data_IF_039478585811
#
_entry.id   IF_039478585811
#
_cell.length_a   1.000
_cell.length_b   1.000
_cell.length_c   1.000
_cell.angle_alpha   90.00
_cell.angle_beta   90.00
_cell.angle_gamma   90.00
#
_symmetry.space_group_name_H-M   'P 1'
#
loop_
_entity.id
_entity.type
_entity.pdbx_description
1 polymer ?
#
# COMPACT_ATOMS: atom_id res chain seq x y z
N UNK A 1 -3.63 31.38 -59.66
CA UNK A 1 -2.37 31.05 -59.36
C UNK A 1 -2.89 29.61 -57.93
N UNK A 2 -3.37 28.43 -58.35
CA UNK A 2 -3.66 27.46 -57.35
C UNK A 2 -2.46 26.72 -56.68
N UNK A 3 -2.55 27.00 -55.30
CA UNK A 3 -1.79 25.85 -54.83
C UNK A 3 -2.31 24.72 -53.96
N UNK A 4 -2.31 23.87 -54.00
CA UNK A 4 -3.16 23.06 -53.39
C UNK A 4 -2.44 22.80 -51.79
N UNK A 5 -3.30 22.11 -51.03
CA UNK A 5 -3.02 21.79 -49.81
C UNK A 5 -3.49 20.42 -49.63
N UNK A 6 -1.91 19.20 -49.72
CA UNK A 6 -1.83 17.82 -49.66
C UNK A 6 -2.17 17.95 -48.18
N UNK A 7 -3.43 17.10 -47.29
CA UNK A 7 -3.31 16.74 -46.33
C UNK A 7 -2.94 15.11 -46.17
N UNK A 8 -1.87 15.16 -45.45
CA UNK A 8 -1.13 13.95 -44.79
C UNK A 8 -2.27 13.27 -43.80
N UNK A 9 -2.71 12.24 -44.03
CA UNK A 9 -3.31 11.90 -42.83
C UNK A 9 -2.09 10.62 -42.29
N UNK A 10 -1.95 10.98 -41.01
CA UNK A 10 -0.66 9.76 -40.24
C UNK A 10 -1.97 9.15 -39.18
N UNK A 11 -2.35 7.46 -39.59
CA UNK A 11 -3.21 6.89 -38.61
C UNK A 11 -2.08 6.29 -37.61
N UNK A 12 -2.56 6.63 -36.42
CA UNK A 12 -1.79 5.99 -35.39
C UNK A 12 -2.12 5.03 -35.32
N UNK A 13 -1.58 3.32 -35.37
CA UNK A 13 -2.28 2.26 -34.89
C UNK A 13 -1.72 2.44 -33.40
N UNK A 14 -2.81 2.11 -32.61
CA UNK A 14 -2.51 1.84 -31.27
C UNK A 14 -2.23 0.39 -30.83
N UNK A 15 -1.58 -0.13 -30.88
CA UNK A 15 -1.31 -1.55 -30.51
C UNK A 15 -1.44 -1.92 -28.56
N UNK A 16 -2.32 -1.34 -28.45
CA UNK A 16 -2.76 -2.12 -27.53
C UNK A 16 -2.32 -3.62 -27.08
N UNK A 17 -0.74 -4.20 -26.33
CA UNK A 17 0.06 -5.01 -26.00
C UNK A 17 -0.66 -5.86 -25.07
N UNK A 18 -1.32 -6.66 -24.61
CA UNK A 18 -1.73 -7.04 -23.66
C UNK A 18 -0.45 -8.29 -22.96
N UNK A 19 0.51 -7.66 -22.34
CA UNK A 19 1.38 -8.22 -21.58
C UNK A 19 0.64 -9.78 -20.92
N UNK A 20 0.59 -11.05 -21.77
CA UNK A 20 0.36 -11.94 -21.36
C UNK A 20 1.08 -12.70 -20.50
N UNK A 21 2.14 -12.95 -19.10
CA UNK A 21 2.58 -13.62 -18.59
C UNK A 21 2.76 -15.29 -18.77
N UNK A 22 3.04 -15.68 -19.41
CA UNK A 22 2.85 -17.00 -19.77
C UNK A 22 3.76 -18.30 -18.84
N UNK A 23 3.05 -18.13 -17.83
CA UNK A 23 3.55 -19.30 -16.46
C UNK A 23 2.94 -20.90 -17.09
N UNK A 24 4.41 -21.35 -17.39
CA UNK A 24 4.66 -23.17 -17.81
C UNK A 24 4.01 -23.99 -16.78
N UNK A 25 2.42 -24.44 -17.52
CA UNK A 25 1.89 -25.33 -16.56
C UNK A 25 2.71 -26.99 -16.50
N UNK A 26 2.81 -27.56 -15.37
CA UNK A 26 3.62 -28.93 -15.17
C UNK A 26 2.46 -29.63 -15.18
N UNK A 27 2.00 -30.90 -16.15
CA UNK A 27 0.97 -31.65 -16.50
C UNK A 27 1.60 -32.39 -15.30
N UNK A 28 0.52 -33.03 -14.66
CA UNK A 28 0.04 -33.91 -13.58
C UNK A 28 -0.93 -35.10 -14.28
N UNK A 29 -0.23 -36.39 -14.70
CA UNK A 29 -1.29 -37.63 -15.85
C UNK A 29 -2.75 -38.05 -14.58
N UNK A 30 -3.91 -38.21 -15.68
CA UNK A 30 -4.46 -38.48 -15.56
C UNK A 30 -4.93 -40.18 -14.32
N UNK A 31 -5.81 -39.73 -13.87
CA UNK A 31 -6.27 -41.39 -13.15
C UNK A 31 -7.64 -41.31 -13.30
N UNK A 32 -8.20 -42.87 -13.70
CA UNK A 32 -9.90 -43.24 -13.99
C UNK A 32 -10.96 -43.27 -13.83
N UNK A 33 -12.14 -43.11 -13.82
CA UNK A 33 -13.24 -42.90 -14.26
C UNK A 33 -13.64 -44.47 -12.73
N UNK A 34 -14.64 -44.48 -11.72
CA UNK A 34 -15.17 -45.03 -11.03
C UNK A 34 -16.10 -44.78 -10.58
N UNK A 35 -17.20 -46.11 -10.99
CA UNK A 35 -18.76 -45.29 -11.30
C UNK A 35 -19.35 -45.64 -10.04
N UNK A 36 -20.82 -44.91 -9.99
CA UNK A 36 -21.62 -45.07 -9.07
C UNK A 36 -22.64 -46.09 -9.44
N UNK A 37 -23.36 -46.61 -7.49
CA UNK A 37 -24.44 -47.07 -7.78
C UNK A 37 -25.80 -46.50 -7.19
N UNK A 38 -26.65 -46.49 -7.22
CA UNK A 38 -28.33 -46.32 -7.23
C UNK A 38 -28.86 -46.19 -5.76
N UNK A 39 -29.74 -45.34 -5.52
CA UNK A 39 -30.64 -44.93 -4.93
C UNK A 39 -31.30 -46.17 -4.29
N UNK A 40 -32.18 -46.39 -2.79
CA UNK A 40 -33.47 -46.82 -2.55
C UNK A 40 -33.60 -45.84 -1.52
N UNK A 41 -35.55 -45.89 -1.67
CA UNK A 41 -36.23 -45.12 -0.92
C UNK A 41 -36.25 -45.80 0.54
N UNK A 42 -36.77 -44.76 1.38
CA UNK A 42 -37.82 -44.31 2.36
C UNK A 42 -38.37 -45.92 3.16
N UNK A 43 -39.36 -45.33 4.21
CA UNK A 43 -40.08 -44.25 4.25
C UNK A 43 -39.89 -43.57 5.98
N UNK A 44 -41.17 -42.10 5.89
CA UNK A 44 -41.69 -41.59 7.08
C UNK A 44 -42.14 -41.78 8.07
N UNK A 45 -42.17 -41.81 9.25
CA UNK A 45 -43.03 -41.51 10.60
C UNK A 45 -42.91 -39.75 10.87
N UNK A 46 -44.18 -39.78 11.34
CA UNK A 46 -44.76 -38.51 11.45
C UNK A 46 -45.08 -38.31 13.56
N UNK A 47 -45.08 -37.52 13.41
CA UNK A 47 -45.19 -37.02 15.17
C UNK A 47 -46.03 -36.67 15.87
N UNK A 48 -45.70 -37.05 17.64
CA UNK A 48 -46.62 -37.00 18.54
C UNK A 48 -46.17 -36.17 19.16
N UNK A 49 -47.40 -35.66 19.49
CA UNK A 49 -48.50 -34.55 21.07
C UNK A 49 -47.43 -34.38 21.45
N UNK A 50 -47.35 -33.19 22.38
CA UNK A 50 -46.88 -33.01 23.54
C UNK A 50 -47.82 -32.63 24.50
N UNK A 51 -48.48 -32.91 25.94
CA UNK A 51 -49.32 -31.76 26.93
C UNK A 51 -49.06 -30.62 27.50
N UNK A 52 -49.85 -29.90 27.36
CA UNK A 52 -49.80 -28.30 27.40
C UNK A 52 -49.53 -28.82 29.25
N UNK A 53 -49.22 -27.78 30.08
CA UNK A 53 -49.05 -27.57 31.21
C UNK A 53 -49.20 -26.06 31.12
N UNK A 54 -50.02 -25.67 32.43
CA UNK A 54 -50.58 -24.16 32.77
C UNK A 54 -50.12 -23.59 33.77
N UNK A 55 -49.77 -22.23 33.83
CA UNK A 55 -48.66 -21.59 34.51
C UNK A 55 -49.52 -21.34 36.39
N UNK A 56 -47.95 -21.21 36.64
CA UNK A 56 -47.58 -21.19 38.22
C UNK A 56 -47.89 -19.46 38.40
N UNK A 57 -48.15 -18.96 39.37
CA UNK A 57 -47.62 -17.71 39.75
C UNK A 57 -46.02 -17.64 40.27
N UNK A 58 -45.82 -16.31 40.06
CA UNK A 58 -44.24 -16.17 40.54
C UNK A 58 -44.66 -15.64 41.66
N UNK A 59 -43.91 -14.91 42.57
CA UNK A 59 -43.70 -14.34 43.58
C UNK A 59 -42.69 -13.15 43.55
N UNK A 60 -43.79 -12.08 44.15
CA UNK A 60 -42.79 -11.06 43.77
C UNK A 60 -41.84 -10.79 44.71
N UNK A 61 -40.03 -10.58 43.86
CA UNK A 61 -39.14 -10.02 44.34
C UNK A 61 -39.03 -8.74 44.26
N UNK A 62 -39.04 -8.17 45.83
CA UNK A 62 -38.68 -6.38 45.79
C UNK A 62 -37.13 -5.92 44.85
N UNK A 63 -37.51 -5.11 43.81
CA UNK A 63 -36.06 -4.35 43.14
C UNK A 63 -35.32 -3.94 44.23
N UNK A 64 -33.96 -4.75 44.39
CA UNK A 64 -32.88 -3.85 45.04
C UNK A 64 -31.99 -2.93 43.81
N UNK A 65 -31.91 -2.16 43.92
CA UNK A 65 -31.67 -0.81 42.75
C UNK A 65 -30.27 -1.45 42.90
N UNK A 66 -28.95 -2.37 42.38
CA UNK A 66 -28.27 -2.31 42.28
C UNK A 66 -27.52 -1.08 40.98
N UNK A 67 -26.86 -0.44 42.31
CA UNK A 67 -25.93 0.67 41.67
C UNK A 67 -24.80 0.28 39.88
N UNK A 68 -25.35 0.54 38.96
CA UNK A 68 -24.57 0.02 38.01
C UNK A 68 -23.56 1.16 37.91
N UNK A 69 -22.13 0.68 38.80
CA UNK A 69 -21.28 1.51 38.39
C UNK A 69 -20.89 1.16 36.72
N UNK A 70 -21.00 2.59 36.19
CA UNK A 70 -20.52 2.15 34.48
C UNK A 70 -18.80 2.68 34.87
N UNK A 71 -18.68 1.15 34.71
CA UNK A 71 -17.13 1.17 34.21
C UNK A 71 -16.97 2.31 32.94
N UNK A 72 -15.99 3.17 33.61
CA UNK A 72 -15.58 4.49 32.62
C UNK A 72 -14.62 3.17 31.32
N UNK A 73 -15.64 3.46 30.23
CA UNK A 73 -14.82 2.20 28.82
C UNK A 73 -13.40 3.01 29.50
N UNK A 74 -12.37 2.80 29.04
CA UNK A 74 -10.98 3.11 29.17
C UNK A 74 -10.70 3.26 27.47
N UNK A 75 -11.56 4.45 26.77
CA UNK A 75 -11.03 4.71 25.57
C UNK A 75 -9.64 4.71 25.37
N UNK A 76 -9.15 3.59 24.54
CA UNK A 76 -7.84 3.47 23.90
C UNK A 76 -7.33 4.55 23.37
N UNK A 77 -6.32 4.82 24.02
CA UNK A 77 -5.20 6.07 23.16
C UNK A 77 -4.21 5.84 22.14
N UNK A 78 -4.53 5.59 20.92
CA UNK A 78 -3.41 5.33 19.99
C UNK A 78 -2.29 5.99 19.92
N UNK A 79 -1.97 7.22 20.74
CA UNK A 79 -0.79 7.68 21.11
C UNK A 79 -0.14 7.19 21.90
N UNK A 80 -0.97 6.80 23.15
CA UNK A 80 0.05 5.65 24.08
C UNK A 80 0.07 4.43 23.69
N UNK A 81 0.06 4.17 22.62
CA UNK A 81 0.04 2.44 21.84
C UNK A 81 1.26 2.95 21.21
N UNK A 82 1.29 3.91 20.92
CA UNK A 82 2.19 3.92 19.15
C UNK A 82 3.54 3.09 19.97
N UNK A 83 4.20 3.29 21.03
CA UNK A 83 5.20 2.18 21.71
C UNK A 83 5.63 1.04 21.60
N UNK A 84 4.25 0.34 20.98
CA UNK A 84 4.22 -1.07 20.48
C UNK A 84 4.33 -1.51 19.20
N UNK A 85 4.03 -0.16 18.99
CA UNK A 85 4.66 -0.70 17.25
C UNK A 85 5.57 -1.08 16.39
N UNK A 86 6.11 -2.25 15.88
CA UNK A 86 6.88 -2.45 15.38
C UNK A 86 7.94 -1.07 15.13
N UNK A 87 9.35 -1.17 15.33
CA UNK A 87 10.14 -0.45 15.27
C UNK A 87 10.32 0.44 14.23
N UNK A 88 10.06 -0.32 12.99
CA UNK A 88 10.24 0.15 11.30
C UNK A 88 8.80 0.87 10.90
N UNK A 89 7.87 0.35 11.85
CA UNK A 89 6.62 1.64 11.71
C UNK A 89 6.42 2.66 12.51
N UNK A 90 7.74 2.84 13.09
CA UNK A 90 7.73 4.15 13.94
C UNK A 90 7.79 5.76 12.79
N UNK A 91 6.88 6.63 13.18
CA UNK A 91 6.97 7.77 12.87
C UNK A 91 7.68 8.11 12.03
N UNK A 92 8.32 7.99 10.92
CA UNK A 92 9.31 9.23 9.94
C UNK A 92 9.19 10.13 9.88
N UNK A 93 9.13 10.73 9.77
CA UNK A 93 8.19 12.62 9.42
C UNK A 93 8.43 13.04 10.84
N UNK A 94 8.23 12.81 12.13
CA UNK A 94 8.20 13.48 13.50
C UNK A 94 9.56 12.25 14.30
N UNK A 95 9.58 12.79 15.62
CA UNK A 95 10.90 12.54 16.69
C UNK A 95 12.21 12.90 15.85
N UNK A 96 13.01 12.00 16.25
CA UNK A 96 14.50 11.47 16.22
C UNK A 96 15.47 10.69 15.36
N UNK A 97 14.53 9.51 15.24
CA UNK A 97 15.20 8.78 14.89
C UNK A 97 14.33 8.29 13.25
N UNK A 98 15.37 7.29 12.64
CA UNK A 98 14.85 7.07 11.27
C UNK A 98 15.01 5.36 10.92
N UNK A 99 14.39 4.45 10.88
CA UNK A 99 14.90 2.85 11.11
C UNK A 99 14.63 2.34 9.53
N UNK A 100 15.88 2.01 8.96
CA UNK A 100 16.01 0.98 7.98
C UNK A 100 15.57 2.00 6.68
N UNK A 101 16.39 3.51 6.36
CA UNK A 101 16.07 4.20 5.47
C UNK A 101 16.69 3.78 4.41
N UNK A 102 16.43 3.55 3.16
CA UNK A 102 17.01 3.11 2.06
C UNK A 102 17.89 3.99 1.41
N UNK A 103 19.09 3.48 1.03
CA UNK A 103 20.20 4.49 0.15
C UNK A 103 20.66 3.53 -0.78
N UNK A 104 21.05 3.93 -1.89
CA UNK A 104 21.85 3.04 -3.44
C UNK A 104 22.93 3.96 -4.00
N UNK A 105 24.63 3.30 -3.48
CA UNK A 105 25.13 3.90 -4.05
C UNK A 105 25.68 3.57 -5.80
N UNK A 106 26.16 4.32 -6.64
CA UNK A 106 26.30 3.68 -7.86
C UNK A 106 28.23 3.57 -7.98
N UNK A 107 28.92 4.25 -7.28
CA UNK A 107 30.36 4.35 -7.38
C UNK A 107 30.57 4.07 -6.02
N UNK A 108 32.28 3.85 -5.84
CA UNK A 108 32.65 3.78 -4.43
C UNK A 108 33.20 5.48 -4.52
N UNK A 109 33.07 5.96 -3.32
CA UNK A 109 33.47 7.33 -3.14
C UNK A 109 32.34 8.05 -3.03
N UNK A 110 30.95 7.43 -3.43
CA UNK A 110 29.49 8.13 -3.71
C UNK A 110 29.51 8.55 -2.14
N UNK A 111 28.70 9.88 -2.18
CA UNK A 111 28.28 10.52 -1.23
C UNK A 111 26.53 10.74 -1.57
N UNK A 112 25.72 10.82 0.11
CA UNK A 112 24.25 10.52 -0.27
C UNK A 112 23.80 11.15 0.74
N UNK A 113 22.58 12.21 0.82
CA UNK A 113 21.92 12.27 1.84
C UNK A 113 20.89 11.40 2.29
N UNK A 114 20.56 11.19 3.48
CA UNK A 114 19.58 10.87 3.35
C UNK A 114 17.84 11.84 3.98
N UNK A 115 16.61 11.65 4.54
CA UNK A 115 15.79 12.50 4.80
C UNK A 115 16.51 13.59 5.73
N UNK A 116 17.09 13.19 6.82
CA UNK A 116 17.65 13.93 7.12
C UNK A 116 19.21 14.31 7.57
N UNK A 117 19.89 15.16 7.66
CA UNK A 117 21.34 15.18 8.08
C UNK A 117 21.68 14.23 9.68
N UNK A 118 22.51 13.17 9.53
CA UNK A 118 22.82 12.38 10.30
C UNK A 118 23.48 12.94 11.65
N UNK A 119 22.46 12.43 12.72
CA UNK A 119 23.49 12.85 13.74
C UNK A 119 24.66 11.58 14.51
N UNK A 120 24.11 10.33 14.33
CA UNK A 120 24.52 9.56 14.76
C UNK A 120 24.17 8.37 13.88
N UNK A 121 24.84 7.15 13.65
CA UNK A 121 24.42 5.78 12.96
C UNK A 121 24.54 4.99 13.84
N UNK A 122 23.47 4.16 13.68
CA UNK A 122 23.07 3.22 14.71
C UNK A 122 23.16 1.50 14.50
N UNK A 123 23.04 1.68 12.46
CA UNK A 123 22.92 0.42 11.57
C UNK A 123 23.63 0.70 9.88
N UNK A 124 23.91 0.46 9.10
CA UNK A 124 24.11 0.47 7.96
C UNK A 124 24.01 -1.40 8.25
N UNK A 125 23.00 -1.86 7.22
CA UNK A 125 22.68 -3.58 7.04
C UNK A 125 22.92 -3.20 5.35
N UNK A 126 23.17 -4.71 4.48
CA UNK A 126 22.34 -4.66 3.53
C UNK A 126 21.03 -5.07 3.63
N UNK A 127 20.06 -4.71 2.42
CA UNK A 127 18.58 -4.82 2.25
C UNK A 127 18.20 -5.98 2.98
N UNK A 128 18.03 -6.95 3.35
CA UNK A 128 17.90 -8.03 4.64
C UNK A 128 18.93 -8.09 5.65
N UNK A 129 19.45 -7.20 5.89
CA UNK A 129 19.76 -7.20 7.02
C UNK A 129 20.56 -8.14 7.90
N UNK A 130 21.22 -9.03 6.85
CA UNK A 130 22.29 -10.40 6.77
C UNK A 130 23.81 -10.23 6.81
N UNK A 131 24.32 -8.42 6.58
CA UNK A 131 25.45 -7.98 6.27
C UNK A 131 25.26 -7.09 7.35
N UNK A 132 26.39 -6.33 8.09
CA UNK A 132 26.44 -5.14 8.45
C UNK A 132 27.80 -4.60 8.11
N UNK A 133 27.59 -3.24 7.92
CA UNK A 133 28.72 -2.47 7.75
C UNK A 133 29.49 -1.92 8.54
N UNK A 134 30.60 -1.34 8.32
CA UNK A 134 31.03 -1.15 9.34
C UNK A 134 31.79 0.28 8.98
N UNK A 135 31.45 1.68 10.25
CA UNK A 135 32.39 2.64 10.06
C UNK A 135 33.51 3.27 9.86
N UNK A 136 33.72 3.98 9.46
CA UNK A 136 35.93 4.34 8.89
C UNK A 136 36.54 2.76 8.20
N UNK A 137 35.22 2.29 7.43
CA UNK A 137 36.17 0.75 6.78
C UNK A 137 34.77 0.69 5.89
N UNK A 138 33.46 0.62 5.37
CA UNK A 138 32.94 0.86 4.51
C UNK A 138 32.28 1.93 4.22
N UNK A 139 32.03 2.60 5.01
CA UNK A 139 31.38 4.27 4.95
C UNK A 139 32.16 5.30 5.95
N UNK A 140 31.61 6.52 6.02
CA UNK A 140 31.76 7.50 7.04
C UNK A 140 30.98 8.22 6.57
N UNK A 141 30.66 9.17 7.49
CA UNK A 141 29.61 10.24 7.90
C UNK A 141 30.58 11.56 7.60
N UNK A 142 30.09 12.50 6.79
CA UNK A 142 31.00 13.78 6.27
C UNK A 142 29.69 14.79 6.28
N UNK A 143 29.77 15.73 6.87
CA UNK A 143 28.52 17.02 6.72
C UNK A 143 27.12 16.28 7.19
N UNK A 144 27.06 15.34 8.02
CA UNK A 144 25.74 14.30 7.58
C UNK A 144 25.34 13.87 6.83
N UNK A 145 25.81 13.35 6.27
CA UNK A 145 25.79 12.71 4.81
C UNK A 145 26.39 11.50 4.86
N UNK A 146 25.92 10.41 4.37
CA UNK A 146 26.60 9.08 4.22
C UNK A 146 27.40 9.15 2.97
N UNK A 147 28.90 8.91 3.31
CA UNK A 147 29.89 8.35 2.12
C UNK A 147 30.41 7.33 1.91
N UNK A 148 30.10 6.58 1.24
CA UNK A 148 31.09 4.89 1.10
C UNK A 148 33.06 4.99 0.94
N UNK A 149 33.30 4.37 1.50
CA UNK A 149 34.80 4.43 1.07
C UNK A 149 34.83 3.90 -0.17
N UNK A 150 36.57 3.81 -0.58
CA UNK A 150 36.97 3.05 -1.70
C UNK A 150 37.28 1.87 -1.63
N UNK A 151 37.64 1.39 -0.59
CA UNK A 151 38.07 0.01 0.11
C UNK A 151 36.57 -0.72 0.37
N UNK A 152 35.30 -0.37 0.87
CA UNK A 152 33.84 -0.16 1.03
C UNK A 152 33.40 -1.89 0.59
N UNK A 153 33.01 -2.38 1.21
CA UNK A 153 32.61 -4.15 0.79
C UNK A 153 30.70 -3.64 0.55
N UNK A 154 30.24 -2.68 0.44
CA UNK A 154 28.90 -1.97 0.52
C UNK A 154 28.79 -2.30 -1.55
N UNK A 155 28.37 -3.00 -1.85
CA UNK A 155 28.16 -3.55 -3.51
C UNK A 155 27.50 -2.02 -4.25
N UNK A 156 28.01 -1.60 -5.23
CA UNK A 156 27.47 -0.94 -5.71
C UNK A 156 27.37 -1.35 -7.31
N UNK A 157 26.49 -0.97 -8.46
CA UNK A 157 26.30 -1.36 -9.44
C UNK A 157 27.09 -0.46 -10.69
N UNK A 158 28.06 0.43 -10.47
CA UNK A 158 28.65 1.59 -11.05
C UNK A 158 28.00 2.16 -11.92
N UNK A 159 27.91 3.32 -12.10
CA UNK A 159 27.77 4.71 -12.66
C UNK A 159 27.44 4.28 -14.19
N UNK A 160 28.77 3.66 -14.69
CA UNK A 160 28.60 3.43 -15.96
C UNK A 160 27.91 2.15 -16.53
N UNK A 161 27.63 1.01 -15.40
CA UNK A 161 26.74 0.14 -15.77
C UNK A 161 25.15 0.21 -15.44
N UNK A 162 24.97 1.39 -14.98
CA UNK A 162 23.46 2.13 -14.40
C UNK A 162 22.87 3.04 -15.62
N UNK A 163 24.13 3.63 -16.03
CA UNK A 163 23.79 4.32 -17.73
C UNK A 163 23.88 3.62 -18.55
N UNK A 164 24.27 2.76 -18.68
CA UNK A 164 24.56 1.79 -19.92
C UNK A 164 23.54 0.22 -20.10
N UNK A 165 22.77 0.03 -19.20
CA UNK A 165 21.69 -1.20 -19.71
C UNK A 165 21.91 -1.62 -20.21
N UNK A 166 21.86 -3.31 -20.69
CA UNK A 166 21.32 -3.64 -21.52
C UNK A 166 20.09 -4.01 -22.04
N UNK A 167 19.57 -3.19 -23.10
CA UNK A 167 18.54 -2.89 -23.96
C UNK A 167 17.45 -4.43 -23.10
N UNK A 168 16.61 -4.09 -22.99
CA UNK A 168 15.51 -5.42 -22.54
C UNK A 168 14.44 -5.76 -23.38
N UNK A 169 14.24 -7.11 -23.80
CA UNK A 169 13.41 -7.28 -25.11
C UNK A 169 12.38 -6.82 -25.40
N UNK A 170 11.32 -6.49 -23.96
CA UNK A 170 10.08 -6.10 -24.00
C UNK A 170 10.22 -4.66 -23.93
N UNK A 171 10.88 -4.13 -22.57
CA UNK A 171 10.88 -2.59 -21.55
C UNK A 171 12.38 -2.16 -22.38
N UNK A 172 12.45 -0.82 -22.41
CA UNK A 172 13.47 0.07 -21.90
C UNK A 172 13.22 1.39 -21.56
N UNK A 173 14.29 1.08 -20.17
CA UNK A 173 14.03 2.57 -19.66
C UNK A 173 15.15 3.67 -20.10
N UNK A 174 15.24 4.19 -20.33
CA UNK A 174 16.01 5.39 -20.73
C UNK A 174 15.82 6.55 -19.95
N UNK A 175 17.12 7.03 -19.89
CA UNK A 175 17.32 8.85 -18.80
C UNK A 175 18.42 9.46 -19.95
N UNK A 176 18.08 11.09 -19.64
CA UNK A 176 19.12 11.73 -20.56
C UNK A 176 20.62 11.43 -19.31
N UNK A 177 21.60 11.30 -19.55
CA UNK A 177 22.96 11.22 -18.59
C UNK A 177 23.81 11.39 -19.97
N UNK A 178 24.80 12.72 -19.30
CA UNK A 178 25.64 12.99 -20.30
C UNK A 178 25.05 13.86 -21.69
N UNK A 179 24.17 14.60 -21.34
CA UNK A 179 23.37 14.93 -23.26
C UNK A 179 23.38 13.79 -24.05
N UNK A 180 23.03 12.00 -23.42
CA UNK A 180 22.84 11.33 -24.15
C UNK A 180 21.70 10.70 -23.95
N UNK A 181 20.52 9.85 -24.97
CA UNK A 181 19.42 9.15 -23.87
C UNK A 181 19.81 8.14 -23.94
N UNK A 182 20.14 7.27 -23.09
CA UNK A 182 21.08 5.71 -22.77
C UNK A 182 19.55 5.08 -21.48
N UNK A 183 20.02 3.67 -21.90
CA UNK A 183 19.09 2.57 -20.87
C UNK A 183 19.54 2.41 -19.45
N UNK A 184 18.72 3.08 -18.28
CA UNK A 184 19.21 2.80 -17.24
C UNK A 184 18.98 1.94 -16.32
N UNK A 185 19.46 0.70 -15.68
CA UNK A 185 19.21 -0.28 -14.87
C UNK A 185 18.08 0.23 -14.31
N UNK A 186 17.46 -0.98 -14.03
CA UNK A 186 16.06 -0.91 -13.42
C UNK A 186 15.63 -2.98 -13.53
N UNK A 187 14.83 -3.28 -12.74
CA UNK A 187 14.43 -4.51 -12.66
C UNK A 187 13.19 -4.84 -11.52
N UNK A 188 12.57 -5.54 -11.93
CA UNK A 188 11.41 -6.08 -10.77
C UNK A 188 12.10 -7.11 -9.52
N UNK A 189 11.61 -6.88 -8.21
CA UNK A 189 11.71 -7.89 -7.41
C UNK A 189 13.61 -7.17 -6.95
N UNK A 190 14.23 -8.59 -6.39
CA UNK A 190 15.64 -8.16 -5.86
C UNK A 190 16.73 -7.60 -6.56
N UNK A 191 16.54 -7.40 -8.02
CA UNK A 191 17.85 -6.71 -8.78
C UNK A 191 17.84 -4.97 -8.70
N UNK A 192 17.00 -4.30 -7.96
CA UNK A 192 17.46 -3.04 -7.07
C UNK A 192 17.85 -3.24 -5.68
N UNK A 193 16.93 -4.62 -4.97
CA UNK A 193 17.36 -4.29 -3.46
C UNK A 193 18.81 -4.70 -3.25
N UNK A 194 19.36 -5.35 -4.08
CA UNK A 194 20.84 -5.80 -4.04
C UNK A 194 22.26 -4.73 -4.08
N UNK A 195 21.45 -3.69 -4.65
CA UNK A 195 22.40 -2.68 -4.06
C UNK A 195 21.75 -1.57 -3.18
N UNK A 196 20.61 -1.68 -2.72
CA UNK A 196 20.27 -0.92 -1.85
C UNK A 196 20.61 -1.30 -0.41
N UNK A 197 21.14 -0.58 0.62
CA UNK A 197 20.97 -0.38 2.00
C UNK A 197 20.51 0.32 2.73
N UNK A 198 19.97 -0.42 4.30
CA UNK A 198 19.48 -0.21 5.24
C UNK A 198 20.23 1.04 6.00
N UNK A 199 19.82 1.77 6.36
CA UNK A 199 20.75 3.28 7.37
C UNK A 199 19.82 3.21 8.49
N UNK A 200 20.20 3.33 10.11
CA UNK A 200 18.77 3.10 10.79
C UNK A 200 20.02 4.47 11.76
N UNK A 201 19.60 5.49 12.09
CA UNK A 201 20.43 6.65 12.65
C UNK A 201 19.44 7.60 12.87
N UNK A 202 19.72 8.25 14.25
CA UNK A 202 19.33 9.69 14.56
C UNK A 202 19.74 11.16 13.67
N UNK A 203 18.79 11.63 14.39
CA UNK A 203 18.74 13.04 13.74
C UNK A 203 18.50 14.13 14.73
N UNK A 204 18.75 15.53 14.41
CA UNK A 204 18.25 16.87 15.46
C UNK A 204 17.76 17.48 14.22
N UNK A 205 17.00 16.92 13.09
CA UNK A 205 16.47 18.14 12.38
C UNK A 205 15.01 17.93 12.16
N UNK A 206 14.00 18.97 12.05
CA UNK A 206 12.66 18.52 11.95
C UNK A 206 12.19 18.58 10.07
N UNK A 207 11.44 17.72 10.22
CA UNK A 207 11.11 17.54 8.64
C UNK A 207 10.35 19.04 8.19
N UNK A 208 10.61 19.00 7.33
CA UNK A 208 9.80 20.57 6.50
C UNK A 208 9.73 20.75 5.08
N UNK A 209 9.59 19.27 4.94
CA UNK A 209 8.87 18.27 3.82
C UNK A 209 7.39 18.46 3.45
N UNK A 210 6.67 18.61 2.97
CA UNK A 210 4.98 18.01 2.65
C UNK A 210 4.92 16.78 4.09
N UNK A 211 3.54 17.08 4.53
CA UNK A 211 3.12 15.59 5.19
C UNK A 211 1.66 15.94 5.06
N UNK A 212 0.54 14.84 4.60
CA UNK A 212 -0.39 14.60 4.56
C UNK A 212 -1.15 15.53 5.80
N UNK A 213 -2.14 16.12 5.42
CA UNK A 213 -2.62 16.97 6.32
C UNK A 213 -3.89 15.51 6.99
N UNK A 214 -3.99 15.18 8.67
CA UNK A 214 -4.55 14.61 9.21
C UNK A 214 -6.57 14.69 9.10
N UNK A 215 -7.38 14.21 8.60
CA UNK A 215 -8.35 14.10 8.31
C UNK A 215 -9.18 13.12 9.40
N UNK A 216 -8.61 13.34 10.90
CA UNK A 216 -9.61 12.52 11.86
C UNK A 216 -11.04 12.89 12.25
N UNK A 217 -11.08 14.01 12.08
CA UNK A 217 -12.78 14.54 12.06
C UNK A 217 -13.18 14.01 11.34
N UNK A 218 -13.10 14.06 10.00
CA UNK A 218 -13.79 13.35 8.63
C UNK A 218 -14.20 11.86 8.98
N UNK A 219 -13.29 11.00 9.72
CA UNK A 219 -13.31 9.91 9.91
C UNK A 219 -13.89 9.51 10.97
N UNK A 220 -13.90 10.24 12.28
CA UNK A 220 -14.65 10.30 13.47
C UNK A 220 -15.65 9.29 13.96
N UNK A 221 -16.26 8.55 13.13
CA UNK A 221 -17.40 7.58 12.89
C UNK A 221 -16.60 6.37 13.29
N UNK A 222 -16.00 6.08 12.08
CA UNK A 222 -14.94 5.04 11.49
C UNK A 222 -13.96 5.09 12.85
N UNK A 223 -12.72 6.16 12.98
CA UNK A 223 -12.33 5.97 14.51
C UNK A 223 -13.21 5.37 16.14
N UNK A 224 -14.38 6.32 15.92
CA UNK A 224 -15.50 5.83 17.39
C UNK A 224 -15.26 4.03 17.18
N UNK A 225 -15.68 3.29 15.76
CA UNK A 225 -15.77 1.94 15.85
C UNK A 225 -14.66 0.86 16.14
N UNK A 226 -13.60 1.71 16.01
CA UNK A 226 -11.68 1.32 16.38
C UNK A 226 -11.80 1.29 18.11
N UNK A 227 -11.88 2.64 18.46
CA UNK A 227 -12.31 2.88 20.17
C UNK A 227 -12.87 2.06 20.63
N UNK A 228 -13.99 1.63 20.08
CA UNK A 228 -15.12 0.75 21.03
C UNK A 228 -14.79 -1.02 20.63
N UNK A 229 -13.45 -0.96 19.91
CA UNK A 229 -13.79 -2.82 19.47
C UNK A 229 -14.86 -3.20 18.81
N UNK A 230 -15.12 -2.77 17.76
CA UNK A 230 -16.03 -2.83 16.91
C UNK A 230 -15.58 -3.47 15.54
N UNK A 231 -16.10 -4.25 15.55
CA UNK A 231 -15.59 -5.21 14.14
C UNK A 231 -15.75 -4.37 13.15
N UNK A 232 -14.72 -4.63 12.15
CA UNK A 232 -14.42 -3.56 10.87
C UNK A 232 -14.05 -4.34 9.43
N UNK A 233 -14.64 -3.57 8.37
CA UNK A 233 -13.54 -4.32 7.10
C UNK A 233 -13.37 -3.02 6.48
N UNK A 234 -11.52 -3.43 6.17
CA UNK A 234 -10.84 -2.45 5.66
C UNK A 234 -10.84 -3.07 3.70
N UNK A 235 -11.12 -2.41 2.99
CA UNK A 235 -10.76 -2.45 1.84
C UNK A 235 -10.07 -1.80 0.47
N UNK A 236 -8.97 -2.17 -0.20
CA UNK A 236 -8.09 -1.80 -0.55
C UNK A 236 -8.30 -2.23 -1.96
N UNK A 237 -8.46 -1.05 -3.40
CA UNK A 237 -8.52 -1.53 -4.63
C UNK A 237 -7.57 -0.87 -5.47
N UNK A 238 -6.92 -1.24 -6.03
CA UNK A 238 -5.63 -0.51 -7.20
C UNK A 238 -5.24 -1.40 -7.63
N UNK A 239 -4.04 -0.51 -8.09
CA UNK A 239 -2.86 -1.48 -8.94
C UNK A 239 -1.83 -2.57 -8.80
N UNK A 240 -1.11 -2.82 -9.19
CA UNK A 240 0.14 -3.32 -8.68
C UNK A 240 1.15 -2.79 -7.61
N UNK A 241 0.99 -1.32 -7.29
CA UNK A 241 1.66 -1.02 -6.13
C UNK A 241 0.60 -1.17 -4.92
N UNK A 242 -0.97 -1.25 -4.89
CA UNK A 242 -1.51 -2.08 -3.93
C UNK A 242 -1.65 -3.11 -3.69
N UNK A 243 -1.46 -3.80 -5.03
CA UNK A 243 -1.33 -5.48 -4.82
C UNK A 243 0.06 -5.85 -3.96
N UNK A 244 1.12 -4.91 -3.84
CA UNK A 244 2.65 -5.15 -3.11
C UNK A 244 3.39 -5.46 -3.96
N UNK A 245 3.44 -5.13 -5.32
CA UNK A 245 4.99 -5.55 -6.52
C UNK A 245 5.77 -4.62 -5.97
N UNK A 246 7.11 -5.07 -6.00
CA UNK A 246 8.41 -4.82 -5.37
C UNK A 246 8.54 -5.07 -3.30
N UNK A 247 7.52 -4.98 -2.67
CA UNK A 247 7.47 -5.54 -1.26
C UNK A 247 8.17 -6.89 -1.61
N UNK A 248 9.23 -7.06 -0.60
CA UNK A 248 9.55 -7.90 -0.36
C UNK A 248 8.94 -9.49 -0.15
N UNK A 249 7.78 -9.58 0.54
CA UNK A 249 7.03 -10.40 0.83
C UNK A 249 6.45 -10.94 -0.22
N UNK A 250 5.75 -9.81 -1.57
CA UNK A 250 4.98 -10.37 -2.16
C UNK A 250 6.28 -10.73 -3.44
N UNK A 251 7.50 -10.49 -3.65
CA UNK A 251 8.28 -10.93 -4.42
C UNK A 251 9.21 -11.80 -3.69
N UNK A 252 9.03 -12.66 -2.68
CA UNK A 252 9.24 -14.05 -1.75
C UNK A 252 10.93 -13.57 -1.73
N UNK A 253 11.85 -12.33 -1.33
CA UNK A 253 12.43 -12.59 -0.64
C UNK A 253 13.02 -11.66 0.61
N UNK A 254 13.58 -12.20 1.67
CA UNK A 254 14.00 -11.38 2.55
C UNK A 254 14.52 -9.44 2.37
N UNK A 255 13.35 -9.01 3.67
CA UNK A 255 13.06 -9.12 4.95
C UNK A 255 12.09 -9.78 4.99
N UNK A 256 11.00 -9.88 3.73
CA UNK A 256 10.15 -10.30 3.62
C UNK A 256 8.73 -9.27 4.49
N UNK A 257 8.82 -7.63 4.20
CA UNK A 257 7.91 -7.07 4.78
C UNK A 257 6.67 -7.03 3.70
N UNK A 258 5.93 -6.69 4.27
CA UNK A 258 4.73 -6.63 3.66
C UNK A 258 4.43 -5.55 2.98
N UNK A 259 3.33 -5.48 1.54
CA UNK A 259 2.75 -4.37 1.06
C UNK A 259 2.70 -2.89 2.14
N UNK A 260 2.15 -1.83 1.59
CA UNK A 260 1.28 -0.60 2.31
C UNK A 260 0.37 -1.21 2.44
N UNK A 261 -0.68 -1.63 2.13
CA UNK A 261 -1.87 -1.74 2.87
C UNK A 261 -1.84 -3.05 3.65
N UNK A 262 -1.12 -3.76 3.66
CA UNK A 262 -1.06 -4.43 5.06
C UNK A 262 -0.20 -3.94 6.31
N UNK A 263 0.86 -3.16 5.69
CA UNK A 263 1.38 -2.38 7.10
C UNK A 263 0.42 -1.46 7.57
N UNK A 264 0.04 -0.72 6.51
CA UNK A 264 -1.49 0.13 7.21
C UNK A 264 -2.29 -0.81 8.08
N UNK A 265 -2.96 -1.94 7.77
CA UNK A 265 -4.27 -2.68 8.77
C UNK A 265 -3.34 -3.46 9.57
N UNK A 266 -2.25 -3.65 9.43
CA UNK A 266 -1.37 -4.07 10.82
C UNK A 266 -1.00 -3.23 12.15
N UNK A 267 -0.59 -2.22 11.58
CA UNK A 267 -0.27 -0.93 12.21
C UNK A 267 -1.51 -0.27 13.22
N UNK A 268 -2.62 -0.02 12.42
CA UNK A 268 -3.35 0.41 13.07
C UNK A 268 -4.21 -0.88 13.90
N UNK A 269 -4.09 -2.20 13.68
CA UNK A 269 -4.66 -3.14 14.71
C UNK A 269 -3.77 -2.68 15.75
N UNK A 270 -2.25 -3.22 15.83
CA UNK A 270 -1.38 -3.07 16.87
C UNK A 270 -1.84 -1.47 18.02
N UNK A 271 -2.04 -0.63 16.94
CA UNK A 271 -2.46 0.48 17.89
C UNK A 271 -4.23 0.42 18.70
N UNK A 272 -5.41 -0.43 17.71
CA UNK A 272 -6.42 0.04 18.80
C UNK A 272 -6.38 -1.99 19.19
N UNK A 273 -5.74 -2.41 19.65
CA UNK A 273 -5.51 -4.22 19.92
C UNK A 273 -6.55 -4.59 19.39
N UNK A 274 -6.21 -4.93 17.62
CA UNK A 274 -7.58 -5.65 16.63
C UNK A 274 -6.44 -7.21 16.30
N UNK A 275 -7.53 -7.92 16.00
CA UNK A 275 -6.73 -8.95 15.23
C UNK A 275 -7.38 -8.78 13.59
N UNK A 276 -6.42 -9.13 12.78
CA UNK A 276 -6.56 -8.63 11.35
C UNK A 276 -6.85 -10.40 10.77
N UNK A 277 -8.21 -10.27 10.04
CA UNK A 277 -8.36 -11.65 9.19
C UNK A 277 -8.28 -10.90 7.61
N UNK A 278 -7.38 -12.17 7.25
CA UNK A 278 -7.20 -11.89 5.97
C UNK A 278 -8.33 -12.47 4.91
N UNK A 279 -9.15 -11.68 3.76
CA UNK A 279 -10.33 -12.30 3.13
C UNK A 279 -9.12 -13.11 2.27
N UNK A 280 -8.85 -14.28 1.62
CA UNK A 280 -8.30 -14.44 0.62
C UNK A 280 -9.03 -13.79 -1.35
N UNK A 281 -8.57 -12.94 -1.30
CA UNK A 281 -9.24 -12.18 -2.82
C UNK A 281 -8.35 -12.59 -3.88
N UNK A 282 -7.51 -14.26 -3.81
CA UNK A 282 -6.93 -14.29 -4.74
C UNK A 282 -7.62 -14.39 -6.51
N UNK A 283 -7.64 -13.61 -7.12
CA UNK A 283 -8.42 -14.13 -8.59
C UNK A 283 -7.14 -14.06 -9.68
N UNK A 284 -5.57 -14.26 -9.41
CA UNK A 284 -4.71 -14.43 -9.99
C UNK A 284 -3.56 -15.51 -9.67
N UNK A 285 -4.17 -15.91 -8.98
CA UNK A 285 -3.41 -17.27 -8.29
C UNK A 285 -1.88 -17.32 -7.25
N UNK A 286 -1.60 -16.07 -7.06
CA UNK A 286 -0.78 -15.71 -6.19
C UNK A 286 -1.20 -15.27 -4.78
N UNK A 287 -0.48 -15.99 -3.56
CA UNK A 287 -0.68 -15.19 -2.28
C UNK A 287 -0.15 -14.04 -2.08
N UNK A 288 -1.44 -13.21 -1.72
CA UNK A 288 -0.94 -11.38 -1.33
C UNK A 288 -1.01 -11.10 -0.14
N UNK A 289 -1.29 -12.30 1.07
CA UNK A 289 -1.92 -12.22 2.08
C UNK A 289 -1.05 -13.19 2.90
N UNK A 290 -0.46 -12.70 4.13
CA UNK A 290 -0.21 -13.79 5.48
C UNK A 290 -0.75 -14.89 5.35
N UNK A 291 -0.26 -16.31 5.85
CA UNK A 291 -0.99 -17.50 5.82
C UNK A 291 -1.97 -17.55 7.05
N UNK A 292 -1.58 -16.94 8.35
CA UNK A 292 -2.16 -16.68 9.20
C UNK A 292 -2.85 -15.47 9.61
N UNK A 293 -3.97 -14.86 10.11
CA UNK A 293 -4.11 -14.30 10.75
C UNK A 293 -3.14 -13.21 11.30
N UNK A 294 -3.19 -12.12 11.66
CA UNK A 294 -2.15 -10.89 12.46
C UNK A 294 -3.20 -10.98 13.70
N UNK A 295 -2.48 -10.81 14.88
CA UNK A 295 -3.24 -11.09 16.37
C UNK A 295 -2.05 -9.75 17.00
N UNK A 296 -2.85 -8.65 17.03
CA UNK A 296 -2.29 -7.69 18.41
C UNK A 296 -2.95 -7.43 19.42
N UNK A 297 -4.11 -7.77 19.21
CA UNK A 297 -4.63 -7.91 20.52
C UNK A 297 -6.37 -8.59 20.45
N UNK A 298 -7.50 -8.86 21.62
CA UNK A 298 -8.51 -9.50 21.62
C UNK A 298 -9.86 -8.28 21.08
N UNK A 299 -9.42 -7.19 21.03
CA UNK A 299 -10.63 -5.80 20.95
C UNK A 299 -11.60 -6.59 20.32
N UNK A 300 -11.56 -6.58 18.82
CA UNK A 300 -12.00 -7.01 17.85
C UNK A 300 -11.29 -7.01 16.63
N UNK A 301 -11.99 -7.65 15.48
CA UNK A 301 -11.42 -7.86 14.13
C UNK A 301 -11.63 -6.89 13.08
N UNK A 302 -10.52 -6.69 12.34
CA UNK A 302 -10.42 -5.82 11.24
C UNK A 302 -10.52 -7.27 9.69
N UNK A 303 -11.43 -6.71 9.33
CA UNK A 303 -11.34 -7.90 7.96
C UNK A 303 -10.55 -7.14 6.53
N UNK A 304 -9.65 -7.57 6.21
CA UNK A 304 -9.10 -7.05 5.21
C UNK A 304 -9.32 -7.98 3.73
N UNK A 305 -9.30 -6.90 2.93
CA UNK A 305 -9.73 -6.85 1.66
C UNK A 305 -9.21 -6.46 0.87
N UNK A 306 -8.39 -7.20 -0.60
CA UNK A 306 -7.53 -6.67 -1.35
C UNK A 306 -7.67 -7.48 -2.66
N UNK A 307 -8.21 -7.20 -3.59
CA UNK A 307 -8.24 -7.62 -4.81
C UNK A 307 -7.61 -6.78 -5.63
N UNK A 308 -6.52 -5.87 -5.60
CA UNK A 308 -5.84 -5.27 -6.34
C UNK A 308 -5.21 -6.12 -7.80
N UNK A 309 -4.78 -5.53 -9.17
CA UNK A 309 -4.47 -6.47 -10.11
C UNK A 309 -3.60 -5.40 -10.61
N UNK A 310 -2.15 -6.13 -10.68
CA UNK A 310 -1.30 -5.09 -11.36
C UNK A 310 -1.68 -4.95 -13.06
N UNK A 311 -1.06 -3.81 -13.28
CA UNK A 311 -1.27 -2.98 -14.51
C UNK A 311 -2.25 -3.04 -14.81
N UNK A 312 -3.22 -2.59 -13.60
CA UNK A 312 -4.81 -1.96 -14.35
C UNK A 312 -4.48 -0.35 -13.92
N UNK A 313 -5.26 0.38 -14.78
CA UNK A 313 -5.57 1.79 -14.61
C UNK A 313 -6.76 2.11 -13.80
N UNK A 314 -7.35 3.25 -13.40
CA UNK A 314 -8.52 3.71 -12.72
C UNK A 314 -10.10 2.73 -13.89
N UNK A 315 -9.66 3.02 -15.39
CA UNK A 315 -10.95 2.48 -16.06
C UNK A 315 -10.86 0.74 -15.77
N UNK A 316 -9.75 0.28 -15.85
CA UNK A 316 -10.00 -1.65 -15.39
C UNK A 316 -10.06 -1.77 -14.14
N UNK A 317 -10.39 -0.76 -12.91
CA UNK A 317 -10.60 -0.84 -11.70
C UNK A 317 -12.45 -0.40 -11.87
N UNK A 318 -13.08 0.59 -12.43
CA UNK A 318 -14.47 0.19 -12.99
C UNK A 318 -15.14 -0.39 -13.77
N UNK A 319 -14.49 -0.56 -14.76
CA UNK A 319 -15.31 -2.08 -15.27
C UNK A 319 -15.39 -3.71 -14.63
N UNK A 320 -14.06 -3.61 -14.01
CA UNK A 320 -14.39 -4.85 -12.78
C UNK A 320 -15.08 -4.82 -11.79
N UNK A 321 -15.63 -3.35 -11.52
CA UNK A 321 -16.25 -3.45 -10.38
C UNK A 321 -17.12 -4.79 -9.95
N UNK A 322 -18.11 -5.05 -10.56
CA UNK A 322 -18.96 -6.42 -10.22
C UNK A 322 -18.29 -7.31 -9.67
N UNK A 323 -16.87 -7.56 -10.42
CA UNK A 323 -16.17 -8.87 -10.29
C UNK A 323 -15.26 -8.99 -9.20
N UNK A 324 -14.77 -7.84 -8.87
CA UNK A 324 -13.63 -7.48 -7.92
C UNK A 324 -14.05 -7.16 -6.28
N UNK A 325 -15.18 -6.13 -6.60
CA UNK A 325 -15.88 -5.17 -5.13
C UNK A 325 -16.86 -5.46 -4.49
N UNK A 326 -18.09 -5.82 -5.85
CA UNK A 326 -19.57 -5.90 -5.66
C UNK A 326 -19.78 -7.29 -4.66
N UNK A 327 -19.29 -8.48 -4.85
CA UNK A 327 -19.20 -9.32 -3.74
C UNK A 327 -18.66 -9.65 -2.63
N UNK A 328 -17.98 -9.27 -2.43
CA UNK A 328 -17.06 -9.06 -1.48
C UNK A 328 -17.66 -7.63 -0.32
N UNK A 329 -18.32 -6.40 -0.87
CA UNK A 329 -18.82 -5.76 0.47
C UNK A 329 -20.29 -6.36 0.18
N UNK A 330 -20.54 -7.05 -0.99
CA UNK A 330 -22.30 -7.29 -0.21
C UNK A 330 -22.02 -8.18 0.68
N UNK A 331 -20.85 -9.42 0.81
CA UNK A 331 -20.50 -10.79 1.88
C UNK A 331 -20.21 -10.13 3.62
N UNK A 332 -18.96 -8.81 3.36
CA UNK A 332 -18.40 -8.82 3.95
C UNK A 332 -18.88 -7.25 4.61
N UNK A 333 -19.64 -6.46 4.05
CA UNK A 333 -19.72 -5.07 4.62
C UNK A 333 -18.63 -4.33 4.23
N UNK A 334 -18.66 -3.13 4.39
CA UNK A 334 -17.33 -1.61 4.16
C UNK A 334 -17.09 -1.06 4.81
N UNK A 335 -16.74 -0.87 6.07
CA UNK A 335 -16.05 0.52 6.71
C UNK A 335 -15.50 1.35 6.26
N UNK A 336 -14.50 0.92 5.59
CA UNK A 336 -13.33 2.08 4.99
C UNK A 336 -12.97 1.14 3.73
N UNK A 337 -13.28 2.43 2.48
CA UNK A 337 -12.67 1.90 0.96
C UNK A 337 -11.92 2.82 0.72
N UNK A 338 -10.35 1.84 0.53
CA UNK A 338 -9.36 3.31 -0.13
C UNK A 338 -9.43 2.36 -1.69
N UNK A 339 -8.91 3.40 -2.40
CA UNK A 339 -9.06 3.39 -3.86
C UNK A 339 -7.43 3.81 -4.11
N UNK A 340 -6.38 3.07 -4.98
CA UNK A 340 -5.89 3.99 -5.28
C UNK A 340 -4.83 3.29 -6.82
N UNK A 341 -5.70 3.66 -7.59
CA UNK A 341 -4.63 4.12 -8.73
C UNK A 341 -4.28 5.18 -9.29
N UNK A 342 -4.24 5.33 -10.77
CA UNK A 342 -3.57 6.25 -11.34
C UNK A 342 -1.91 6.15 -11.90
N UNK A 343 -1.16 5.39 -11.24
CA UNK A 343 0.26 4.87 -11.86
C UNK A 343 0.06 4.57 -13.49
N UNK A 344 -0.52 3.67 -13.67
CA UNK A 344 -1.34 3.03 -15.17
C UNK A 344 -1.78 3.87 -15.88
N UNK A 345 -2.14 5.30 -15.32
CA UNK A 345 -3.10 6.37 -16.01
C UNK A 345 -2.38 7.82 -16.61
N UNK A 346 -0.79 7.17 -16.80
CA UNK A 346 0.36 8.63 -17.26
C UNK A 346 -0.21 8.95 -18.35
N UNK A 347 -1.20 8.69 -19.49
CA UNK A 347 -1.42 9.86 -20.27
C UNK A 347 -3.11 9.69 -20.49
N UNK A 348 -3.70 9.49 -19.30
CA UNK A 348 -5.27 10.01 -19.03
C UNK A 348 -5.16 11.32 -18.38
N UNK A 349 -6.11 12.49 -18.68
CA UNK A 349 -5.65 13.73 -18.16
C UNK A 349 -6.69 13.26 -16.39
N UNK A 350 -5.86 14.43 -15.75
CA UNK A 350 -6.18 13.96 -14.23
C UNK A 350 -7.74 13.77 -13.50
N UNK A 351 -8.27 14.73 -14.14
CA UNK A 351 -9.61 15.03 -13.80
C UNK A 351 -11.02 13.48 -14.28
N UNK A 352 -10.01 12.92 -15.49
CA UNK A 352 -10.87 11.51 -15.73
C UNK A 352 -10.78 10.58 -14.89
N UNK A 353 -9.30 10.34 -14.41
CA UNK A 353 -8.77 9.16 -12.95
C UNK A 353 -9.91 9.44 -12.11
N UNK A 354 -9.92 10.72 -11.63
CA UNK A 354 -11.03 11.31 -10.06
C UNK A 354 -12.17 10.68 -10.67
N UNK A 355 -12.78 11.11 -11.65
CA UNK A 355 -13.99 10.78 -12.12
C UNK A 355 -13.97 9.28 -12.15
N UNK A 356 -13.16 8.92 -12.60
CA UNK A 356 -13.15 7.07 -12.87
C UNK A 356 -13.29 6.41 -11.64
N UNK A 357 -12.16 6.86 -10.74
CA UNK A 357 -12.25 6.59 -9.48
C UNK A 357 -14.00 6.87 -8.55
N UNK A 358 -14.16 8.04 -8.39
CA UNK A 358 -15.33 8.54 -8.01
C UNK A 358 -16.68 7.36 -8.31
N UNK A 359 -16.45 7.27 -10.00
CA UNK A 359 -17.20 5.98 -9.64
C UNK A 359 -17.42 4.63 -9.40
N UNK A 360 -16.23 4.21 -9.02
CA UNK A 360 -16.13 2.87 -8.09
C UNK A 360 -16.70 3.31 -6.52
N UNK A 361 -16.32 4.59 -6.13
CA UNK A 361 -16.54 4.79 -4.83
C UNK A 361 -17.82 5.01 -4.47
N UNK A 362 -18.71 5.31 -5.68
CA UNK A 362 -20.08 5.63 -5.76
C UNK A 362 -21.29 4.50 -6.04
N UNK A 363 -20.59 3.56 -6.50
CA UNK A 363 -20.85 2.10 -6.26
C UNK A 363 -20.79 1.23 -4.98
N UNK A 364 -19.39 1.66 -4.58
CA UNK A 364 -19.37 0.64 -2.95
C UNK A 364 -20.32 1.81 -2.40
N UNK A 365 -20.63 2.95 -2.25
CA UNK A 365 -22.16 3.91 -1.51
C UNK A 365 -23.30 3.41 -1.54
N UNK A 366 -23.41 2.78 -2.75
CA UNK A 366 -24.91 2.28 -3.15
C UNK A 366 -24.91 1.06 -2.75
N UNK A 367 -23.84 0.28 -2.45
CA UNK A 367 -23.67 -1.37 -1.73
C UNK A 367 -23.62 -0.92 -0.36
N UNK A 368 -22.63 -0.06 0.43
CA UNK A 368 -23.01 -0.32 2.02
C UNK A 368 -22.93 1.87 2.02
N UNK A 369 -23.45 2.26 2.66
CA UNK A 369 -24.04 3.60 3.01
C UNK A 369 -23.15 4.12 3.97
N UNK A 370 -23.00 3.62 4.46
CA UNK A 370 -21.91 3.94 6.19
C UNK A 370 -20.73 4.05 5.85
N UNK A 371 -20.30 3.22 4.25
CA UNK A 371 -18.76 2.84 4.33
C UNK A 371 -17.81 4.34 4.21
N UNK A 372 -16.89 5.23 5.01
CA UNK A 372 -15.94 5.93 4.88
C UNK A 372 -15.48 5.76 3.24
N UNK A 373 -15.04 6.76 2.68
CA UNK A 373 -13.76 6.62 1.48
C UNK A 373 -12.87 7.26 1.70
N UNK A 374 -11.59 6.74 0.69
CA UNK A 374 -10.02 7.44 1.16
C UNK A 374 -9.73 7.47 -0.32
N UNK A 375 -9.39 7.91 -1.10
CA UNK A 375 -8.51 7.94 -2.56
C UNK A 375 -7.26 8.14 -1.25
N UNK A 376 -5.98 7.15 -2.31
CA UNK A 376 -4.28 7.28 -2.58
C UNK A 376 -3.88 7.48 -3.86
N UNK A 377 -3.44 8.63 -3.37
CA UNK A 377 -2.64 9.43 -4.56
C UNK A 377 -1.39 8.54 -4.97
N UNK A 378 -1.10 7.95 -6.18
CA UNK A 378 -0.20 7.54 -6.69
C UNK A 378 1.73 8.25 -6.33
N UNK A 379 2.24 7.64 -5.76
CA UNK A 379 3.70 8.09 -6.14
C UNK A 379 4.14 8.42 -7.02
N UNK A 380 5.36 9.50 -7.77
CA UNK A 380 6.55 9.81 -8.58
C UNK A 380 6.22 8.85 -9.10
N UNK A 381 6.21 8.24 -10.51
CA UNK A 381 7.11 7.31 -11.43
C UNK A 381 8.52 7.98 -11.30
N UNK A 382 9.47 7.27 -11.69
CA UNK A 382 10.74 7.81 -11.73
C UNK A 382 11.13 9.11 -12.81
N UNK A 383 11.22 10.16 -12.12
CA UNK A 383 11.32 11.73 -12.65
C UNK A 383 12.12 11.82 -13.92
N UNK A 384 13.81 10.91 -13.32
CA UNK A 384 14.73 10.66 -14.82
C UNK A 384 14.41 10.09 -15.65
N UNK A 385 13.27 9.25 -16.06
CA UNK A 385 13.05 8.42 -17.49
C UNK A 385 12.61 9.35 -18.46
N UNK A 386 13.41 9.28 -19.63
CA UNK A 386 12.45 9.83 -20.43
C UNK A 386 11.86 9.22 -21.45
N UNK A 387 11.81 8.02 -20.93
CA UNK A 387 10.35 7.00 -21.48
C UNK A 387 10.13 6.57 -20.58
N UNK A 388 8.72 5.90 -20.57
CA UNK A 388 8.35 5.29 -19.58
C UNK A 388 6.71 5.80 -18.89
N UNK A 389 6.34 5.35 -17.58
CA UNK A 389 5.08 5.75 -16.80
C UNK A 389 5.68 7.23 -16.55
N UNK A 390 6.12 8.31 -16.50
CA UNK A 390 6.09 9.69 -15.87
C UNK A 390 5.18 10.28 -16.92
N UNK A 391 4.37 10.96 -16.55
CA UNK A 391 3.29 11.77 -17.57
C UNK A 391 2.48 12.74 -16.58
N UNK A 392 1.19 12.19 -16.64
CA UNK A 392 -0.09 13.05 -16.17
C UNK A 392 0.12 12.64 -13.77
N UNK A 393 0.75 11.81 -13.42
CA UNK A 393 0.34 11.30 -12.41
C UNK A 393 0.58 12.34 -11.28
N UNK A 394 1.57 13.34 -11.28
CA UNK A 394 2.03 14.36 -10.54
C UNK A 394 0.63 15.61 -10.77
N UNK A 395 -0.44 15.09 -11.32
CA UNK A 395 -1.78 16.47 -11.57
C UNK A 395 -2.90 15.29 -11.01
N UNK A 396 -2.60 14.56 -10.59
CA UNK A 396 -4.15 13.27 -10.16
C UNK A 396 -4.23 14.15 -8.69
N UNK A 397 -3.36 14.49 -7.85
CA UNK A 397 -3.67 14.44 -6.60
C UNK A 397 -5.06 15.71 -6.76
N UNK A 398 -4.24 16.74 -6.98
CA UNK A 398 -5.51 18.32 -6.33
C UNK A 398 -6.69 17.43 -7.77
N UNK A 399 -7.27 16.54 -8.54
CA UNK A 399 -8.16 16.41 -8.74
C UNK A 399 -8.93 15.43 -7.60
N UNK A 400 -8.22 14.82 -6.96
CA UNK A 400 -8.64 13.93 -6.45
C UNK A 400 -9.09 14.29 -4.85
N UNK A 401 -8.24 15.54 -4.32
CA UNK A 401 -8.49 15.97 -3.21
C UNK A 401 -10.00 16.71 -3.17
N UNK A 402 -9.85 17.09 -4.91
CA UNK A 402 -11.80 18.35 -5.28
C UNK A 402 -12.16 17.41 -5.16
N UNK A 403 -12.61 16.40 -5.72
CA UNK A 403 -13.46 15.36 -5.68
C UNK A 403 -13.69 14.36 -4.14
N UNK A 404 -12.92 14.61 -3.25
CA UNK A 404 -12.73 14.29 -1.55
C UNK A 404 -14.21 15.59 -0.97
N UNK A 405 -13.54 16.65 -1.49
CA UNK A 405 -14.25 17.63 -1.05
C UNK A 405 -15.68 17.73 -1.67
N UNK A 406 -16.22 17.38 -2.67
CA UNK A 406 -17.34 17.50 -3.36
C UNK A 406 -18.19 16.50 -2.59
N UNK A 407 -17.57 15.08 -1.68
CA UNK A 407 -18.07 14.22 -1.11
C UNK A 407 -18.30 14.48 0.34
N UNK A 408 -17.42 15.35 1.07
CA UNK A 408 -17.63 16.13 2.22
C UNK A 408 -18.71 17.00 2.30
N UNK A 409 -18.89 17.89 1.01
CA UNK A 409 -20.01 18.49 1.17
C UNK A 409 -21.12 18.28 1.38
N UNK A 410 -21.36 16.40 0.48
CA UNK A 410 -22.40 15.74 0.57
C UNK A 410 -22.77 15.24 2.01
N UNK A 411 -21.86 15.56 2.76
CA UNK A 411 -21.91 14.85 4.14
C UNK A 411 -21.61 13.18 4.37
N UNK A 412 -20.56 12.98 3.11
CA UNK A 412 -19.50 11.60 3.35
C UNK A 412 -18.20 11.87 3.53
N UNK A 413 -18.03 11.25 4.67
CA UNK A 413 -16.54 10.63 4.51
C UNK A 413 -15.71 10.49 3.96
N UNK A 414 -15.20 11.43 3.05
CA UNK A 414 -13.48 11.30 2.39
C UNK A 414 -12.62 12.11 2.63
N UNK A 415 -11.35 11.32 2.13
CA UNK A 415 -10.55 12.37 2.12
C UNK A 415 -9.14 11.51 0.91
N UNK A 416 -8.10 12.50 0.91
CA UNK A 416 -6.90 12.18 0.09
C UNK A 416 -5.58 12.25 0.54
N UNK A 417 -5.41 10.75 0.70
CA UNK A 417 -3.49 10.21 1.39
C UNK A 417 -2.77 10.98 0.74
N UNK A 418 -2.30 12.24 0.58
CA UNK A 418 -1.31 12.52 -0.08
C UNK A 418 0.12 12.04 -0.56
N UNK A 419 0.28 10.63 -1.02
CA UNK A 419 1.36 9.90 -1.54
C UNK A 419 1.79 10.69 -2.65
N UNK A 420 1.68 11.92 -3.71
CA UNK A 420 2.00 12.18 -4.36
C UNK A 420 2.78 13.39 -3.74
N UNK A 421 2.37 13.91 -3.16
CA UNK A 421 3.10 15.19 -2.53
C UNK A 421 4.22 14.64 -1.67
N UNK A 422 3.93 13.67 -1.35
CA UNK A 422 4.89 12.94 0.18
C UNK A 422 6.31 12.61 -0.84
N UNK A 423 6.10 11.78 -1.96
CA UNK A 423 6.72 11.52 -3.19
C UNK A 423 8.02 12.44 -3.55
N UNK A 424 7.40 13.74 -4.04
CA UNK A 424 8.36 14.68 -4.06
C UNK A 424 8.93 15.65 -2.95
N UNK A 425 8.09 15.76 -1.58
CA UNK A 425 9.41 16.16 -1.19
C UNK A 425 10.22 14.77 -0.48
N UNK A 426 10.32 13.63 -0.63
CA UNK A 426 11.33 13.00 -0.43
C UNK A 426 12.14 13.14 -1.41
N UNK A 427 11.93 13.45 -2.69
CA UNK A 427 12.67 13.94 -4.04
C UNK A 427 13.68 14.75 -3.65
N UNK A 428 13.23 15.77 -3.44
CA UNK A 428 14.30 16.83 -2.70
C UNK A 428 15.49 16.45 -1.62
N UNK A 429 15.12 15.25 -1.17
CA UNK A 429 16.21 14.72 -0.05
C UNK A 429 16.95 13.41 -0.92
N UNK A 430 16.69 12.69 -1.26
CA UNK A 430 16.76 11.62 -2.09
C UNK A 430 16.68 10.84 -3.71
N UNK A 431 17.32 10.45 -4.13
CA UNK A 431 17.29 10.01 -5.43
C UNK A 431 16.43 8.61 -5.93
N UNK A 432 15.39 8.95 -6.84
CA UNK A 432 14.53 7.87 -6.86
C UNK A 432 14.60 6.32 -7.08
N UNK A 433 16.24 5.63 -7.36
CA UNK A 433 16.28 4.75 -6.71
C UNK A 433 16.72 4.36 -5.54
N UNK A 434 16.65 5.34 -4.53
CA UNK A 434 16.85 4.86 -3.05
C UNK A 434 15.88 4.12 -2.85
N UNK A 435 14.40 4.68 -3.08
CA UNK A 435 13.15 3.96 -2.49
C UNK A 435 12.44 3.41 -3.38
N UNK A 436 12.96 3.52 -4.65
CA UNK A 436 11.94 2.59 -5.26
C UNK A 436 12.60 1.18 -5.56
N UNK A 437 11.34 -0.06 -5.98
CA UNK A 437 11.79 -1.33 -5.66
C UNK A 437 12.59 -1.69 -7.54
N UNK A 438 11.80 -1.21 -8.32
CA UNK A 438 12.05 -1.41 -9.83
C UNK A 438 12.78 -0.71 -10.47
N UNK A 439 13.40 1.00 -9.91
CA UNK A 439 13.64 2.16 -10.98
C UNK A 439 12.67 2.84 -11.71
N UNK A 440 11.99 1.91 -11.92
CA UNK A 440 10.56 2.96 -12.41
C UNK A 440 9.45 3.34 -11.99
N UNK A 441 8.40 2.81 -11.07
CA UNK A 441 6.98 3.22 -11.02
C UNK A 441 6.49 2.11 -9.47
N UNK A 442 7.60 1.65 -8.92
CA UNK A 442 7.35 0.43 -7.39
C UNK A 442 7.92 0.54 -6.82
N UNK A 443 7.14 1.13 -5.36
CA UNK A 443 8.12 1.68 -4.23
C UNK A 443 8.83 0.25 -3.94
N UNK A 444 9.72 0.55 -2.84
CA UNK A 444 10.58 -0.47 -2.54
C UNK A 444 9.79 -1.02 -0.36
N UNK A 445 10.67 -1.48 0.15
CA UNK A 445 10.13 -1.59 1.75
C UNK A 445 9.79 -0.09 2.43
N UNK A 446 11.29 0.39 2.31
CA UNK A 446 11.47 1.71 2.72
C UNK A 446 9.76 2.80 2.28
N UNK A 447 9.89 2.55 1.22
CA UNK A 447 8.26 3.63 0.48
C UNK A 447 7.10 2.96 0.49
N UNK A 448 6.88 1.49 0.87
CA UNK A 448 5.90 0.67 1.57
C UNK A 448 5.46 1.22 2.66
N UNK A 449 6.22 1.73 3.20
CA UNK A 449 6.15 2.33 5.27
C UNK A 449 5.86 3.27 5.05
N UNK A 450 6.66 4.31 4.50
CA UNK A 450 6.15 5.55 3.31
C UNK A 450 4.55 6.03 3.02
N UNK A 451 4.11 4.62 2.38
CA UNK A 451 2.86 5.01 2.16
C UNK A 451 1.83 4.51 3.12
N UNK A 452 2.24 3.43 4.21
CA UNK A 452 1.10 3.36 5.10
C UNK A 452 0.99 4.39 5.95
N UNK A 453 2.13 4.75 6.62
CA UNK A 453 2.01 6.04 7.30
C UNK A 453 1.29 7.52 6.55
N UNK A 454 1.87 7.66 5.51
CA UNK A 454 0.62 8.85 4.63
C UNK A 454 -0.91 8.47 5.07
N UNK A 455 -1.05 6.97 4.92
CA UNK A 455 -2.49 6.77 4.55
C UNK A 455 -3.10 7.09 6.40
N UNK A 456 -1.87 6.13 7.22
CA UNK A 456 -2.48 6.51 8.99
C UNK A 456 -2.54 8.23 9.50
N UNK A 457 -1.78 8.76 8.80
CA UNK A 457 -0.97 10.19 8.72
C UNK A 457 -2.58 11.02 8.89
N UNK A 458 -3.34 10.68 7.39
CA UNK A 458 -4.74 10.81 6.80
C UNK A 458 -5.63 10.65 7.90
N UNK A 459 -5.68 9.19 8.11
CA UNK A 459 -6.73 8.58 9.13
C UNK A 459 -6.54 8.97 10.57
N UNK A 460 -5.53 9.45 11.14
CA UNK A 460 -5.75 9.37 12.33
C UNK A 460 -4.44 10.83 12.91
N UNK A 461 -4.07 11.24 12.48
CA UNK A 461 -3.11 12.09 12.43
C UNK A 461 -1.31 11.41 13.05
N UNK A 462 -1.11 10.36 12.43
CA UNK A 462 -0.22 9.51 12.87
C UNK A 462 1.26 10.01 13.03
N UNK A 463 1.66 11.01 12.45
CA UNK A 463 2.96 11.58 12.26
C UNK A 463 2.95 12.53 13.32
N UNK A 464 1.81 12.66 13.95
CA UNK A 464 1.53 14.28 15.02
C UNK A 464 1.56 13.61 16.35
N UNK A 465 1.99 12.22 16.41
CA UNK A 465 1.69 11.32 17.74
C UNK A 465 3.15 11.34 18.30
N UNK A 466 3.20 11.55 19.64
CA UNK A 466 4.42 11.40 20.88
C UNK A 466 4.66 10.70 21.00
#
# INVERSE_FOLDING_TARGET
>A
MNIKRTLLLIGTLLLAGAVTVAFAACTTPETPEETTPEVTDAPTEAPTEAPTEEPTEAPTEEATTEEITTEEETHMDPQAELSKLNDLMQPIFSGNTVKNETVMFLDKGDVRSLLYPIASVTSVTNYDGTVTYEEGKDYVIEDGKIKITENSSIPVITRAKYYNYPAHPQINITANYEGKNVNIYWGEGKPMTDYQMNVTYTHEGTWEGFISESKADVYDDFITKLINGEDVTIFFYGDSITHGASASFIDNYSPYQYSYSLLFTEALADLYGYTVKYVKTDMTGAPIIPAEDYVAGDRGTITYINPSVGGWTSQNGKQNFDTYVKPFVEEYGCDLFLIAYGMNDAGSAARTVARTMKYVLDGVRELDSDCALMFVSTMVPNPNATNGWYGLQDKQEPELIKTAEDYVEDGIPCAVACVTSTSKAILEHKEFQDYSGNNINHPNDFFCRVYAQTILQTLIGYENMK
#
